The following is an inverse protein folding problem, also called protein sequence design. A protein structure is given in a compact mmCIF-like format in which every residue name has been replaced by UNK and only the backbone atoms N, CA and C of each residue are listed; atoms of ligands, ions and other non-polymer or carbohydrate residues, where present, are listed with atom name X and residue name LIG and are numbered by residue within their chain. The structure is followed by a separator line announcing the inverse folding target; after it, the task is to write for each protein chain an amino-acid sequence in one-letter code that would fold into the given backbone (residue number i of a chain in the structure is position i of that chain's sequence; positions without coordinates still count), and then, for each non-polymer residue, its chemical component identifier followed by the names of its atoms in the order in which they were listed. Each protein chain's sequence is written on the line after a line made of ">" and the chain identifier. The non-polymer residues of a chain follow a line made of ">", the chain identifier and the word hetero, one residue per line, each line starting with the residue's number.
data_IF_189973954833
#
_entry.id   IF_189973954833
#
_cell.length_a   1.000
_cell.length_b   1.000
_cell.length_c   1.000
_cell.angle_alpha   90.00
_cell.angle_beta   90.00
_cell.angle_gamma   90.00
#
_symmetry.space_group_name_H-M   'P 1'
#
loop_
_entity.id
_entity.type
_entity.pdbx_description
1 polymer ?
#
# COMPACT_ATOMS: atom_id res chain seq x y z
N UNK A 1 -12.00 7.36 5.65
CA UNK A 1 -10.82 5.94 5.67
C UNK A 1 -9.69 6.64 6.67
N UNK A 2 -9.14 7.38 6.34
CA UNK A 2 -8.00 8.15 7.62
C UNK A 2 -8.92 8.33 8.83
N UNK A 3 -9.87 9.28 8.69
CA UNK A 3 -10.10 9.46 10.07
C UNK A 3 -10.84 8.52 11.50
N UNK A 4 -11.09 7.25 10.94
CA UNK A 4 -11.50 6.43 12.04
C UNK A 4 -10.60 5.13 12.29
N UNK A 5 -9.26 5.33 12.04
CA UNK A 5 -8.15 4.78 12.41
C UNK A 5 -8.02 4.29 13.68
N UNK A 6 -7.81 3.42 13.92
CA UNK A 6 -7.47 3.03 15.84
C UNK A 6 -6.21 3.35 16.09
N UNK A 7 -5.93 3.37 17.33
CA UNK A 7 -4.75 3.38 17.64
C UNK A 7 -3.97 2.00 17.31
N UNK A 8 -4.67 0.78 17.64
CA UNK A 8 -4.01 -0.48 16.60
C UNK A 8 -4.32 -0.29 14.98
N UNK A 9 -4.90 0.07 13.97
CA UNK A 9 -4.54 0.19 12.84
C UNK A 9 -3.40 1.04 12.98
N UNK A 10 -3.14 1.72 13.53
CA UNK A 10 -1.84 2.87 12.88
C UNK A 10 -0.33 2.38 13.39
N UNK A 11 -0.79 1.52 14.87
CA UNK A 11 0.43 0.49 14.85
C UNK A 11 0.54 0.05 14.18
N UNK A 12 -0.12 -1.37 13.24
CA UNK A 12 0.04 -2.11 12.22
C UNK A 12 0.45 -1.77 10.84
N UNK A 13 -0.18 0.05 10.67
CA UNK A 13 0.38 0.35 9.50
C UNK A 13 1.85 1.04 9.37
N UNK A 14 2.09 1.46 10.91
CA UNK A 14 3.71 2.05 11.25
C UNK A 14 4.93 0.16 10.80
N UNK A 15 4.06 -0.90 11.48
CA UNK A 15 5.04 -2.04 11.85
C UNK A 15 4.90 -2.93 10.14
N UNK A 16 4.05 -2.14 9.14
CA UNK A 16 3.76 -2.88 8.03
C UNK A 16 4.79 -1.56 7.03
N UNK A 17 4.93 -0.76 6.72
CA UNK A 17 4.89 0.50 6.30
C UNK A 17 6.81 0.61 6.83
N UNK A 18 6.95 0.74 7.94
CA UNK A 18 7.98 1.01 8.43
C UNK A 18 8.70 2.88 8.36
N UNK A 19 9.52 3.02 7.55
CA UNK A 19 10.32 4.23 7.25
C UNK A 19 9.65 4.74 6.14
N UNK A 20 8.26 4.13 4.95
CA UNK A 20 7.72 4.76 4.37
C UNK A 20 6.50 5.08 4.85
N UNK A 21 5.89 5.14 6.00
CA UNK A 21 4.73 5.36 6.81
C UNK A 21 4.47 7.07 6.41
N UNK A 22 3.70 7.15 5.94
CA UNK A 22 3.45 9.02 5.62
C UNK A 22 2.29 9.25 6.51
N UNK A 23 1.57 8.21 6.90
CA UNK A 23 0.49 8.87 7.98
C UNK A 23 -1.14 9.17 7.06
N UNK A 24 -0.75 9.58 6.07
CA UNK A 24 -2.16 9.76 5.04
C UNK A 24 -2.48 8.50 4.51
N UNK A 25 -1.64 7.29 4.21
CA UNK A 25 -2.02 5.62 3.32
C UNK A 25 -3.47 5.32 4.77
N UNK A 26 -4.02 5.04 3.84
CA UNK A 26 -5.26 4.46 4.14
C UNK A 26 -4.89 2.94 4.39
N UNK A 27 -5.69 2.51 5.38
CA UNK A 27 -5.62 0.84 5.92
C UNK A 27 -5.54 -0.30 4.93
N UNK A 28 -5.62 0.05 3.84
CA UNK A 28 -5.60 -1.38 3.13
C UNK A 28 -4.54 -1.18 2.26
N UNK A 29 -3.79 -0.05 2.23
CA UNK A 29 -2.50 -0.07 1.87
C UNK A 29 -1.52 -0.72 2.23
N UNK A 30 -1.79 -1.02 3.61
CA UNK A 30 -1.46 -1.99 4.38
C UNK A 30 -1.22 -3.40 3.88
N UNK A 31 -2.31 -3.73 3.18
CA UNK A 31 -1.90 -4.67 2.97
C UNK A 31 -1.31 -5.22 0.97
N UNK A 32 -1.00 -3.93 0.71
CA UNK A 32 0.17 -3.29 -1.02
C UNK A 32 1.49 -4.16 -0.13
N UNK A 33 2.25 -2.90 1.04
CA UNK A 33 3.47 -3.31 1.77
C UNK A 33 3.45 -4.74 2.41
N UNK A 34 2.05 -5.24 2.97
CA UNK A 34 2.74 -6.91 3.20
C UNK A 34 3.04 -7.77 2.01
N UNK A 35 2.12 -7.44 0.95
CA UNK A 35 2.25 -8.46 -0.51
C UNK A 35 3.95 -8.12 -0.81
N UNK A 36 4.39 -6.73 -1.18
CA UNK A 36 5.63 -6.19 -1.34
C UNK A 36 6.60 -7.07 -0.51
N UNK A 37 6.59 -6.91 0.75
CA UNK A 37 7.49 -8.05 1.89
C UNK A 37 7.02 -9.83 1.92
N UNK A 38 6.98 -10.07 1.55
CA UNK A 38 5.79 -11.25 1.23
C UNK A 38 7.01 -12.22 0.27
N UNK A 39 6.56 -11.42 -0.90
CA UNK A 39 7.54 -11.37 -2.22
C UNK A 39 8.53 -11.03 -2.16
N UNK A 40 9.34 -10.61 -1.09
CA UNK A 40 10.49 -10.02 -1.45
C UNK A 40 11.76 -11.02 -1.52
N UNK A 41 11.18 -12.21 -1.16
CA UNK A 41 12.13 -12.97 -1.30
C UNK A 41 11.78 -14.28 -2.60
N UNK A 42 10.42 -13.91 -3.44
CA UNK A 42 9.90 -14.72 -4.08
C UNK A 42 11.02 -14.30 -5.66
N UNK A 43 11.49 -15.55 -6.58
CA UNK A 43 11.35 -14.73 -7.87
C UNK A 43 9.64 -14.28 -8.88
N UNK A 44 9.51 -14.81 -8.60
CA UNK A 44 8.05 -13.99 -9.36
C UNK A 44 6.83 -14.00 -8.18
N UNK A 45 6.05 -12.56 -8.08
CA UNK A 45 4.94 -11.96 -7.33
C UNK A 45 4.05 -12.16 -7.98
N UNK A 46 2.95 -11.87 -8.07
CA UNK A 46 1.85 -11.08 -8.39
C UNK A 46 0.98 -10.77 -7.04
N UNK A 47 0.06 -10.27 -7.40
CA UNK A 47 -1.23 -9.83 -6.54
C UNK A 47 -2.07 -8.71 -7.18
N UNK A 48 -3.12 -8.35 -7.01
CA UNK A 48 -4.35 -7.59 -7.27
C UNK A 48 -5.62 -7.69 -6.10
N UNK A 49 -5.36 -6.11 -5.47
CA UNK A 49 -6.15 -5.79 -4.83
C UNK A 49 -7.59 -5.38 -5.17
N UNK A 50 -8.71 -5.22 -4.43
CA UNK A 50 -9.95 -4.35 -4.51
C UNK A 50 -9.77 -3.50 -3.61
N UNK A 51 -9.42 -1.90 -4.18
CA UNK A 51 -9.11 -0.57 -3.23
C UNK A 51 -10.41 0.42 -3.06
N UNK A 52 -10.57 1.33 -2.28
CA UNK A 52 -11.14 2.47 -2.23
C UNK A 52 -10.61 3.23 -3.56
N UNK A 53 -11.29 3.76 -4.58
CA UNK A 53 -10.74 4.33 -5.76
C UNK A 53 -9.38 6.29 -5.14
N UNK A 54 -10.21 6.05 -3.79
CA UNK A 54 -8.92 7.44 -3.22
C UNK A 54 -7.81 7.01 -2.73
N UNK A 55 -7.12 5.49 -3.04
CA UNK A 55 -5.95 5.15 -3.06
C UNK A 55 -5.10 5.48 -4.47
N UNK A 56 -5.81 5.87 -4.88
CA UNK A 56 -5.30 6.28 -6.57
C UNK A 56 -5.49 8.10 -6.80
N UNK A 57 -5.33 8.69 -5.99
CA UNK A 57 -6.19 10.11 -6.06
C UNK A 57 -5.54 11.09 -5.13
N UNK A 58 -4.81 12.08 -4.96
CA UNK A 58 -4.33 13.12 -4.55
C UNK A 58 -2.87 12.40 -3.87
N UNK A 59 -2.87 12.89 -2.85
CA UNK A 59 -1.73 12.77 -1.62
C UNK A 59 -1.21 11.23 -1.21
N UNK A 60 -2.26 10.16 -1.43
CA UNK A 60 -1.97 9.05 -0.70
C UNK A 60 -1.00 8.25 -2.30
N UNK A 61 -1.22 8.98 -3.68
CA UNK A 61 -0.42 8.23 -4.58
C UNK A 61 0.96 7.95 -4.68
N UNK A 62 1.86 9.09 -4.26
CA UNK A 62 3.02 9.19 -4.27
C UNK A 62 3.80 8.53 -2.86
N UNK A 63 2.81 8.32 -1.72
CA UNK A 63 2.94 7.23 -1.06
C UNK A 63 2.79 5.67 -1.04
N UNK A 64 2.34 5.33 -1.82
CA UNK A 64 1.92 3.91 -1.95
C UNK A 64 2.84 4.08 -3.22
N UNK A 65 2.55 4.61 -4.46
CA UNK A 65 3.33 4.05 -5.66
C UNK A 65 4.86 4.16 -6.02
N UNK A 66 5.25 5.19 -4.98
CA UNK A 66 6.86 5.42 -4.91
C UNK A 66 7.58 4.33 -4.14
N UNK A 67 7.24 3.55 -3.23
CA UNK A 67 8.04 2.42 -1.78
C UNK A 67 7.63 1.24 -3.46
N UNK A 68 6.48 1.17 -3.90
CA UNK A 68 6.33 -0.05 -4.89
C UNK A 68 7.29 0.10 -5.50
N UNK A 69 7.14 1.00 -6.62
CA UNK A 69 8.09 1.29 -7.54
C UNK A 69 9.04 1.17 -7.63
N UNK A 70 9.97 1.79 -6.85
CA UNK A 70 11.27 1.41 -5.85
C UNK A 70 11.32 -0.17 -6.16
N UNK A 71 10.82 -0.84 -5.23
CA UNK A 71 11.21 -2.34 -5.02
C UNK A 71 10.88 -2.96 -6.46
N UNK A 72 10.98 -2.38 -7.47
CA UNK A 72 10.80 -3.06 -8.64
C UNK A 72 8.98 -3.57 -9.24
N UNK A 73 7.98 -2.92 -8.47
CA UNK A 73 6.50 -3.41 -9.02
C UNK A 73 6.20 -2.65 -9.74
N UNK A 74 5.30 -3.02 -10.99
CA UNK A 74 4.70 -2.81 -12.22
C UNK A 74 3.40 -3.18 -11.94
N UNK A 75 2.15 -2.45 -12.38
CA UNK A 75 1.37 -2.87 -12.44
C UNK A 75 0.69 -3.23 -14.06
N UNK A 76 0.44 -4.56 -14.07
CA UNK A 76 -0.11 -4.76 -15.47
C UNK A 76 -1.25 -4.92 -15.67
N UNK A 77 -2.54 -4.37 -14.75
CA UNK A 77 -3.41 -3.85 -14.95
C UNK A 77 -4.52 -3.23 -13.79
N UNK A 78 -5.16 -2.56 -14.35
CA UNK A 78 -6.10 -2.15 -13.48
C UNK A 78 -7.94 -1.92 -13.80
N UNK A 79 -8.60 -1.71 -12.94
CA UNK A 79 -10.11 -1.42 -13.22
C UNK A 79 -10.35 -0.25 -12.73
N UNK A 80 -11.40 0.43 -13.44
CA UNK A 80 -12.07 1.82 -12.98
C UNK A 80 -13.43 1.65 -13.47
N UNK A 81 -14.40 2.43 -12.07
CA UNK A 81 -15.33 2.15 -12.34
C UNK A 81 -15.71 4.03 -12.44
#
# INVERSE_FOLDING_TARGET
>A
GQYTKTAEQTADMKAVWGADYDGYLDYVTGWHAKAMHYFADQPVGRFAFVTTNSIAQGQPVPALFGPLHREGWTIPFAHRT
#
